data_IF_851697000533
#
_entry.id   IF_851697000533
#
_cell.length_a   1.000
_cell.length_b   1.000
_cell.length_c   1.000
_cell.angle_alpha   90.00
_cell.angle_beta   90.00
_cell.angle_gamma   90.00
#
_symmetry.space_group_name_H-M   'P 1'
#
loop_
_entity.id
_entity.type
_entity.pdbx_description
1 polymer ?
#
# COMPACT_ATOMS: atom_id res chain seq x y z
N UNK A 1 -19.03 -6.41 5.86
CA UNK A 1 -18.48 -5.30 6.17
C UNK A 1 -17.10 -5.54 5.61
N UNK A 2 -16.63 -4.78 4.61
CA UNK A 2 -14.87 -5.17 4.17
C UNK A 2 -14.07 -4.22 5.40
N UNK A 3 -13.02 -5.34 5.84
CA UNK A 3 -12.29 -4.86 6.55
C UNK A 3 -11.62 -3.63 6.67
N UNK A 4 -10.89 -2.50 7.60
CA UNK A 4 -10.47 -1.26 7.31
C UNK A 4 -9.45 -1.56 6.11
N UNK A 5 -8.28 -2.40 6.14
CA UNK A 5 -7.12 -2.82 6.09
C UNK A 5 -7.31 -3.30 4.36
N UNK A 6 -8.82 -3.77 3.88
CA UNK A 6 -9.08 -3.70 2.71
C UNK A 6 -9.62 -2.70 1.70
N UNK A 7 -10.21 -1.56 2.40
CA UNK A 7 -10.68 -0.81 1.93
C UNK A 7 -9.53 0.40 1.53
N UNK A 8 -8.31 0.59 2.77
CA UNK A 8 -7.40 0.69 1.69
C UNK A 8 -6.98 0.48 1.01
N UNK A 9 -6.25 -1.02 0.90
CA UNK A 9 -6.13 -1.50 -0.44
C UNK A 9 -6.59 -1.58 -1.52
N UNK A 10 -7.93 -1.51 -1.39
CA UNK A 10 -8.56 -1.25 -2.57
C UNK A 10 -8.35 0.26 -3.67
N UNK A 11 -8.69 1.05 -2.37
CA UNK A 11 -8.07 2.41 -2.83
C UNK A 11 -6.77 3.16 -3.61
N UNK A 12 -5.77 2.00 -2.78
CA UNK A 12 -4.43 2.26 -3.06
C UNK A 12 -4.49 1.78 -4.58
N UNK A 13 -5.04 0.57 -5.10
CA UNK A 13 -5.25 0.16 -6.06
C UNK A 13 -5.71 0.70 -7.20
N UNK A 14 -6.91 1.69 -6.62
CA UNK A 14 -7.80 2.37 -7.78
C UNK A 14 -6.45 4.17 -8.23
N UNK A 15 -5.98 4.13 -7.48
CA UNK A 15 -5.04 5.44 -7.45
C UNK A 15 -3.94 4.76 -8.92
N UNK A 16 -3.69 3.68 -8.41
CA UNK A 16 -2.23 3.40 -9.21
C UNK A 16 -2.80 3.04 -10.71
N UNK A 17 -4.03 2.35 -10.94
CA UNK A 17 -4.49 1.96 -11.81
C UNK A 17 -4.71 3.33 -12.60
N UNK A 18 -5.28 4.39 -11.95
CA UNK A 18 -5.40 5.50 -12.61
C UNK A 18 -4.05 6.62 -12.52
N UNK A 19 -3.12 6.28 -11.88
CA UNK A 19 -2.14 7.65 -11.82
C UNK A 19 -1.18 6.68 -12.83
N UNK A 20 -0.72 5.76 -12.54
CA UNK A 20 0.34 4.91 -12.58
C UNK A 20 0.51 3.80 -13.13
N UNK A 21 -0.62 4.09 -14.29
CA UNK A 21 -1.03 2.52 -15.20
C UNK A 21 -0.28 1.64 -15.84
N UNK A 22 1.35 2.23 -16.11
CA UNK A 22 2.09 1.77 -16.77
C UNK A 22 3.05 1.16 -15.86
N UNK A 23 3.42 1.80 -14.74
CA UNK A 23 4.72 1.46 -13.58
C UNK A 23 3.88 0.22 -12.54
N UNK A 24 2.65 -0.07 -12.66
CA UNK A 24 2.22 -1.55 -12.06
C UNK A 24 2.72 -2.58 -12.38
N UNK A 25 3.51 -2.47 -13.61
CA UNK A 25 4.18 -3.82 -14.31
C UNK A 25 5.54 -3.58 -14.50
N UNK A 26 5.78 -2.66 -14.00
CA UNK A 26 6.98 -2.36 -14.14
C UNK A 26 7.96 -2.42 -12.78
N UNK A 27 9.31 -2.75 -12.79
CA UNK A 27 9.79 -3.12 -11.22
C UNK A 27 10.47 -1.98 -10.65
N UNK A 28 9.79 -1.65 -9.10
CA UNK A 28 9.74 -0.49 -9.16
C UNK A 28 8.65 -0.31 -7.55
N UNK A 29 8.88 0.30 -7.06
CA UNK A 29 8.21 1.17 -5.52
C UNK A 29 6.64 0.89 -5.32
N UNK A 30 6.53 1.36 -6.77
CA UNK A 30 5.07 1.18 -7.72
C UNK A 30 4.56 -0.10 -7.30
N UNK A 31 5.15 -0.88 -8.23
CA UNK A 31 4.96 -2.47 -8.47
C UNK A 31 4.58 -2.88 -6.98
N UNK A 32 5.84 -2.46 -6.44
CA UNK A 32 5.58 -3.32 -5.05
C UNK A 32 4.30 -2.81 -4.50
N UNK A 33 4.14 -1.83 -4.37
CA UNK A 33 2.82 -0.75 -3.75
C UNK A 33 1.54 -1.89 -4.38
N UNK A 34 1.41 -1.92 -5.35
CA UNK A 34 0.37 -2.29 -6.08
C UNK A 34 0.23 -4.24 -5.69
N UNK A 35 1.20 -4.90 -5.45
CA UNK A 35 1.19 -6.39 -5.37
C UNK A 35 0.98 -6.34 -4.04
N UNK A 36 1.31 -5.33 -3.21
CA UNK A 36 0.72 -5.53 -1.63
C UNK A 36 -0.51 -5.17 -1.19
N UNK A 37 -0.83 -3.99 -2.16
CA UNK A 37 -2.21 -4.51 -2.20
C UNK A 37 -3.36 -5.02 -2.43
N UNK A 38 -3.01 -5.26 -3.14
CA UNK A 38 -3.63 -6.56 -4.06
C UNK A 38 -3.72 -7.95 -3.11
N UNK A 39 -2.88 -8.32 -2.61
CA UNK A 39 -2.61 -9.23 -1.62
C UNK A 39 -3.42 -9.29 -0.59
N UNK A 40 -3.36 -7.63 0.09
CA UNK A 40 -4.89 -7.70 1.38
C UNK A 40 -5.73 -8.01 0.71
N UNK A 41 -6.23 -7.36 -0.62
CA UNK A 41 -7.48 -7.13 -1.32
C UNK A 41 -8.01 -9.12 -1.41
N UNK A 42 -6.98 -10.05 -1.62
CA UNK A 42 -7.68 -11.31 -1.84
C UNK A 42 -7.30 -11.75 -0.54
N UNK A 43 -6.53 -12.13 0.22
CA UNK A 43 -6.02 -12.62 1.49
C UNK A 43 -6.48 -11.95 3.14
N UNK A 44 -6.59 -10.70 2.62
CA UNK A 44 -7.28 -10.34 4.26
C UNK A 44 -6.10 -9.68 4.58
N UNK A 45 -4.94 -9.82 4.66
CA UNK A 45 -3.97 -9.79 5.04
C UNK A 45 -2.62 -9.40 5.10
N UNK A 46 -1.45 -9.35 5.47
CA UNK A 46 -0.34 -8.71 5.26
C UNK A 46 0.92 -9.58 5.40
N UNK A 47 1.49 -9.78 4.91
CA UNK A 47 3.11 -10.52 4.97
C UNK A 47 3.64 -10.03 6.43
N UNK A 48 4.19 -10.35 7.57
CA UNK A 48 4.61 -10.06 8.66
C UNK A 48 6.01 -9.09 8.55
N UNK A 49 6.41 -8.88 7.48
CA UNK A 49 8.04 -8.70 7.47
C UNK A 49 7.88 -7.45 6.48
N UNK A 50 6.85 -7.12 5.97
CA UNK A 50 6.79 -5.86 5.57
C UNK A 50 7.19 -4.33 5.95
N UNK A 51 8.30 -3.55 5.60
CA UNK A 51 8.78 -2.42 5.68
C UNK A 51 7.73 -1.22 5.09
N UNK A 52 6.70 -0.91 5.36
CA UNK A 52 6.28 -0.09 4.86
C UNK A 52 6.88 1.42 4.81
N UNK A 53 7.23 1.97 6.01
CA UNK A 53 8.41 3.23 5.83
C UNK A 53 9.04 3.13 4.83
N UNK A 54 10.39 1.83 4.50
CA UNK A 54 10.63 2.14 2.98
C UNK A 54 9.75 2.12 1.98
N UNK A 55 9.16 1.60 1.98
CA UNK A 55 7.86 1.52 0.65
C UNK A 55 7.86 3.09 0.30
N UNK A 56 7.02 3.65 1.66
CA UNK A 56 6.97 4.72 1.19
C UNK A 56 8.26 5.82 0.59
N UNK A 57 9.23 5.64 1.34
CA UNK A 57 10.28 6.51 0.99
C UNK A 57 10.69 5.93 -0.40
N UNK A 58 10.72 4.49 -0.55
CA UNK A 58 11.11 4.58 -2.35
C UNK A 58 10.27 4.74 -3.13
N UNK A 59 8.58 4.89 -2.65
CA UNK A 59 7.72 5.48 -3.42
C UNK A 59 8.22 7.34 -3.60
N UNK A 60 8.27 7.99 -2.54
CA UNK A 60 8.43 9.53 -2.62
C UNK A 60 10.18 9.71 -3.64
N UNK A 61 10.66 9.05 -3.77
CA UNK A 61 12.23 8.92 -3.97
C UNK A 61 11.80 8.77 -5.30
N UNK A 62 11.41 7.77 -5.83
CA UNK A 62 11.17 7.02 -8.05
C UNK A 62 9.65 7.97 -8.05
N UNK A 63 9.31 8.82 -7.49
CA UNK A 63 8.08 9.18 -8.09
C UNK A 63 8.21 10.80 -7.74
N UNK A 64 8.92 11.47 -6.82
CA UNK A 64 9.14 12.74 -6.23
C UNK A 64 8.12 13.71 -5.73
N UNK A 65 6.94 12.56 -6.00
CA UNK A 65 5.34 12.79 -5.78
C UNK A 65 5.26 13.05 -3.95
N UNK A 66 6.08 13.93 -3.04
CA UNK A 66 6.07 13.54 -1.46
C UNK A 66 4.52 14.10 -1.17
N UNK A 67 3.53 14.46 -1.41
CA UNK A 67 1.87 14.60 -0.96
C UNK A 67 1.26 13.62 -1.63
N UNK A 68 1.29 12.90 -2.61
CA UNK A 68 0.45 11.56 -3.33
C UNK A 68 -0.17 10.87 -2.21
N UNK A 69 -0.93 11.35 -2.04
CA UNK A 69 -2.61 10.48 -1.38
C UNK A 69 -2.27 9.08 -1.02
N UNK A 70 -0.77 8.26 -1.98
CA UNK A 70 -0.81 6.31 -1.57
C UNK A 70 0.46 6.82 -0.33
N UNK A 71 1.17 7.91 -0.12
CA UNK A 71 1.87 7.79 1.11
C UNK A 71 1.04 8.13 2.13
N UNK A 72 -0.56 8.41 2.34
CA UNK A 72 -1.09 8.82 3.65
C UNK A 72 -1.63 7.02 3.62
N UNK A 73 -2.28 6.56 2.81
CA UNK A 73 -2.60 5.63 2.58
C UNK A 73 -1.80 4.17 3.14
N UNK A 74 -0.47 4.52 2.71
CA UNK A 74 0.65 3.60 2.97
C UNK A 74 0.93 3.78 4.71
N UNK A 75 0.88 4.95 5.59
CA UNK A 75 0.61 5.54 6.74
C UNK A 75 -0.41 4.43 7.64
N UNK A 76 -1.64 4.92 6.57
CA UNK A 76 -2.77 4.32 7.76
C UNK A 76 -3.14 3.45 7.38
N UNK A 77 -2.22 1.87 6.45
CA UNK A 77 -2.01 0.56 6.28
C UNK A 77 -1.59 0.40 7.31
N UNK A 78 -0.52 1.41 7.74
CA UNK A 78 0.53 0.58 9.00
C UNK A 78 0.33 0.67 10.23
N UNK A 79 -0.44 1.40 10.52
CA UNK A 79 -1.48 1.87 11.60
C UNK A 79 -2.32 0.92 11.65
N UNK A 80 -3.36 0.27 10.97
CA UNK A 80 -4.33 -0.49 11.10
C UNK A 80 -3.74 -2.01 11.08
N UNK A 81 -2.30 -2.41 10.89
CA UNK A 81 -1.89 -3.71 10.96
C UNK A 81 -1.06 -3.38 12.43
N UNK A 82 -1.00 -2.37 13.03
CA UNK A 82 -0.42 -2.40 14.00
C UNK A 82 -1.28 -2.76 15.35
N UNK A 83 -2.86 -1.99 15.01
CA UNK A 83 -4.00 -2.23 15.87
C UNK A 83 -4.33 -3.77 15.80
N UNK A 84 -4.05 -4.45 14.69
CA UNK A 84 -4.04 -5.99 14.20
C UNK A 84 -3.71 -6.84 15.57
N UNK A 85 -2.16 -6.33 15.74
CA UNK A 85 -1.47 -6.99 16.34
C UNK A 85 -1.21 -6.97 17.73
N UNK A 86 -1.97 -5.66 17.91
CA UNK A 86 -1.93 -5.68 19.52
C UNK A 86 -2.94 -6.11 20.51
N UNK A 87 -3.90 -6.58 19.51
CA UNK A 87 -5.53 -7.64 19.91
C UNK A 87 -5.47 -8.80 19.16
N UNK A 88 -4.32 -9.51 19.47
CA UNK A 88 -3.95 -11.01 19.34
C UNK A 88 -3.38 -11.15 20.65
#
# INVERSE_FOLDING_TARGET
MTSSLKRIAEKIVFIIEEEYPKQKSVTGSIQSIYQLANEIIESGEVAKNINLKSLVRMFADETTHYQSEIIYLLQDLDKELKKNEHKR
#
